data_IF_904891457410
#
_entry.id   IF_904891457410
#
_cell.length_a   1.000
_cell.length_b   1.000
_cell.length_c   1.000
_cell.angle_alpha   90.00
_cell.angle_beta   90.00
_cell.angle_gamma   90.00
#
_symmetry.space_group_name_H-M   'P 1'
#
loop_
_entity.id
_entity.type
_entity.pdbx_description
1 polymer ?
#
# COMPACT_ATOMS: atom_id res chain seq x y z
N UNK A 1 11.10 2.67 9.79
CA UNK A 1 10.06 1.54 10.30
C UNK A 1 8.95 1.94 10.76
N UNK A 2 7.59 1.37 11.40
CA UNK A 2 6.42 1.51 10.89
C UNK A 2 6.64 1.20 12.98
N UNK A 3 6.16 2.42 13.66
CA UNK A 3 5.69 2.21 15.25
C UNK A 3 4.62 3.51 15.14
N UNK A 4 4.29 3.36 16.69
CA UNK A 4 3.39 3.97 16.73
C UNK A 4 3.17 5.79 17.00
N UNK A 5 2.56 6.47 16.73
CA UNK A 5 2.27 8.12 16.75
C UNK A 5 1.28 8.57 16.72
N UNK A 6 1.45 9.35 16.73
CA UNK A 6 -0.23 10.36 17.28
C UNK A 6 -0.43 10.68 18.70
N UNK A 7 -1.80 11.43 19.25
CA UNK A 7 -1.90 11.65 19.79
C UNK A 7 -2.60 10.08 20.69
N UNK A 8 -1.97 10.05 22.33
CA UNK A 8 -1.73 8.68 22.74
C UNK A 8 -1.88 7.11 21.96
N UNK A 9 -0.64 7.35 21.15
CA UNK A 9 -0.32 6.09 20.33
C UNK A 9 -0.89 5.38 19.52
N UNK A 10 -2.43 6.52 18.72
CA UNK A 10 -3.20 5.82 18.49
C UNK A 10 -3.11 5.44 16.47
N UNK A 11 -1.95 5.59 16.23
CA UNK A 11 -1.52 5.52 14.59
C UNK A 11 -0.30 4.52 14.42
N UNK A 12 -0.63 3.71 13.89
CA UNK A 12 0.56 2.85 13.78
C UNK A 12 1.14 3.15 12.25
N UNK A 13 1.93 3.30 12.27
CA UNK A 13 2.35 3.59 10.28
C UNK A 13 3.98 3.72 10.10
N UNK A 14 4.30 3.63 9.11
CA UNK A 14 5.78 4.28 8.88
C UNK A 14 5.33 5.92 8.58
N UNK A 15 6.91 6.87 8.53
CA UNK A 15 6.54 8.24 8.47
C UNK A 15 7.38 8.12 7.56
N UNK A 16 7.20 9.34 6.86
CA UNK A 16 8.65 9.85 5.62
C UNK A 16 9.14 10.79 7.10
N UNK A 17 10.63 10.35 6.56
CA UNK A 17 11.34 11.47 7.11
C UNK A 17 12.40 12.65 6.79
N UNK A 18 12.21 12.32 5.08
CA UNK A 18 12.76 12.84 3.55
C UNK A 18 12.46 14.16 4.29
N UNK A 19 13.53 15.46 4.20
CA UNK A 19 13.59 16.57 4.14
C UNK A 19 12.36 17.46 3.09
N UNK A 20 10.99 17.94 3.64
CA UNK A 20 10.49 18.47 3.25
C UNK A 20 8.94 17.69 2.86
N UNK A 21 9.19 16.73 3.18
CA UNK A 21 8.00 15.14 3.10
C UNK A 21 7.79 14.97 4.21
N UNK A 22 8.20 15.24 5.63
CA UNK A 22 7.90 14.82 7.00
C UNK A 22 6.65 14.69 7.40
N UNK A 23 6.25 13.56 7.63
CA UNK A 23 4.94 13.24 8.43
C UNK A 23 4.44 12.48 7.50
N UNK A 24 4.64 12.40 6.11
CA UNK A 24 3.82 11.45 5.01
C UNK A 24 3.79 10.27 5.40
N UNK A 25 2.88 9.34 4.87
CA UNK A 25 2.83 7.96 5.20
C UNK A 25 2.44 7.75 3.80
N UNK A 26 2.64 6.27 3.81
CA UNK A 26 2.31 5.20 2.19
C UNK A 26 1.29 4.04 2.95
N UNK A 27 1.22 3.64 4.29
CA UNK A 27 0.06 2.71 4.92
C UNK A 27 0.09 3.12 5.63
N UNK A 28 -0.69 3.19 6.63
CA UNK A 28 -0.97 2.64 8.25
C UNK A 28 -2.32 2.46 8.87
N UNK A 29 -2.35 2.35 9.98
CA UNK A 29 -3.56 1.78 10.41
C UNK A 29 -3.86 3.06 11.79
N UNK A 30 -5.05 3.59 12.11
CA UNK A 30 -5.04 3.72 13.68
C UNK A 30 -6.14 2.29 14.46
N UNK A 31 -6.14 3.22 15.78
CA UNK A 31 -6.85 1.82 16.83
C UNK A 31 -8.46 2.01 16.71
N UNK A 32 -8.74 3.64 16.00
CA UNK A 32 -10.21 3.64 15.13
C UNK A 32 -10.38 2.94 13.88
N UNK A 33 -9.95 1.92 13.54
CA UNK A 33 -10.34 1.15 12.49
C UNK A 33 -10.11 1.85 11.27
N UNK A 34 -9.51 2.83 11.15
CA UNK A 34 -8.93 3.47 9.76
C UNK A 34 -7.49 2.66 9.18
N UNK A 35 -7.80 2.42 8.23
CA UNK A 35 -6.79 1.97 7.50
C UNK A 35 -6.10 2.91 5.88
N UNK A 36 -5.27 2.99 5.64
CA UNK A 36 -5.20 4.10 4.28
C UNK A 36 -4.04 2.73 4.10
N UNK A 37 -3.86 3.34 2.56
CA UNK A 37 -2.38 3.13 1.73
C UNK A 37 -2.39 3.41 0.05
N UNK A 38 -1.04 3.80 -0.12
CA UNK A 38 -1.47 4.94 -1.33
C UNK A 38 0.27 3.88 -2.34
N UNK A 39 -0.52 3.62 -3.22
CA UNK A 39 0.81 3.89 -4.53
C UNK A 39 0.88 4.62 -5.47
N UNK A 40 2.12 4.52 -6.00
CA UNK A 40 2.31 5.98 -7.55
C UNK A 40 1.55 5.11 -8.47
N UNK A 41 1.53 6.55 -9.52
CA UNK A 41 1.72 5.61 -10.51
C UNK A 41 2.57 6.05 -11.37
N UNK A 42 2.91 4.60 -12.43
CA UNK A 42 3.80 4.88 -13.19
C UNK A 42 3.88 5.92 -14.40
N UNK A 43 4.41 6.79 -14.36
CA UNK A 43 4.14 8.21 -15.21
C UNK A 43 5.47 8.98 -15.55
N UNK A 44 6.22 8.74 -16.52
CA UNK A 44 7.40 9.03 -17.02
C UNK A 44 7.65 10.46 -17.19
N UNK A 45 6.05 11.38 -17.37
CA UNK A 45 6.28 12.52 -17.00
C UNK A 45 5.70 13.30 -15.44
N UNK A 46 6.56 13.69 -14.55
CA UNK A 46 6.06 14.31 -13.33
C UNK A 46 6.34 15.73 -13.21
N UNK A 47 5.19 16.28 -12.83
CA UNK A 47 5.35 17.81 -12.67
C UNK A 47 6.00 17.80 -11.21
N UNK A 48 7.60 18.67 -11.33
CA UNK A 48 7.90 19.00 -10.51
C UNK A 48 7.32 20.13 -9.03
N UNK A 49 6.60 20.33 -9.91
CA UNK A 49 5.76 21.78 -8.68
C UNK A 49 4.65 20.99 -8.11
N UNK A 50 4.01 19.61 -7.92
CA UNK A 50 3.09 18.66 -7.78
C UNK A 50 3.55 18.74 -6.34
N UNK A 51 2.38 18.76 -5.69
CA UNK A 51 2.41 18.33 -3.91
C UNK A 51 2.76 17.15 -3.71
N UNK A 52 3.36 16.86 -2.55
CA UNK A 52 3.94 15.38 -1.97
C UNK A 52 2.45 14.90 -1.50
N UNK A 53 2.27 13.57 -1.74
CA UNK A 53 1.40 12.82 -1.44
C UNK A 53 1.16 11.93 -0.26
N UNK A 54 2.33 11.62 0.37
CA UNK A 54 2.43 11.21 1.38
C UNK A 54 1.24 11.79 2.86
N UNK A 55 1.17 12.75 3.07
CA UNK A 55 0.20 13.58 3.79
C UNK A 55 -1.40 12.61 3.53
N UNK A 56 -1.58 12.50 2.41
CA UNK A 56 -3.26 11.85 2.17
C UNK A 56 -3.03 10.68 3.21
N UNK A 57 -2.28 10.01 3.34
CA UNK A 57 -2.47 8.97 4.25
C UNK A 57 -2.60 9.26 5.27
N UNK A 58 -1.55 9.84 6.08
CA UNK A 58 -1.39 10.28 7.51
C UNK A 58 -3.11 11.28 7.84
N UNK A 59 -3.29 12.07 7.16
CA UNK A 59 -4.56 13.05 7.13
C UNK A 59 -5.92 12.35 6.90
N UNK A 60 -5.89 11.17 6.19
CA UNK A 60 -7.11 10.56 6.30
C UNK A 60 -6.91 9.83 7.90
N UNK A 61 -5.52 8.93 7.95
CA UNK A 61 -5.80 8.28 9.69
C UNK A 61 -5.70 8.91 10.86
N UNK A 62 -5.85 10.56 10.82
CA UNK A 62 -6.19 11.61 11.77
C UNK A 62 -7.52 12.50 11.98
N UNK A 63 -8.14 12.46 10.59
CA UNK A 63 -9.40 12.99 10.31
C UNK A 63 -10.34 11.60 11.11
N UNK A 64 -11.59 12.64 10.87
CA UNK A 64 -12.78 12.21 11.28
C UNK A 64 -13.94 11.74 10.15
N UNK A 65 -13.86 12.48 9.10
CA UNK A 65 -14.65 11.84 8.09
C UNK A 65 -14.51 10.57 7.23
N UNK A 66 -15.67 10.00 6.89
CA UNK A 66 -15.14 8.14 6.14
C UNK A 66 -14.91 8.21 5.09
N UNK A 67 -14.38 7.11 4.98
CA UNK A 67 -13.62 6.85 3.72
C UNK A 67 -14.26 7.47 2.30
N UNK A 68 -15.20 7.23 1.95
CA UNK A 68 -15.80 7.46 0.65
C UNK A 68 -15.78 9.25 0.42
N UNK A 69 -16.20 9.76 1.63
CA UNK A 69 -16.32 11.82 1.87
C UNK A 69 -15.31 11.97 1.98
N UNK A 70 -13.81 11.10 2.65
CA UNK A 70 -12.26 11.22 2.00
C UNK A 70 -11.99 11.54 1.37
N UNK A 71 -12.08 10.33 0.41
CA UNK A 71 -11.36 10.17 -1.14
C UNK A 71 -12.49 11.32 -1.97
N UNK A 72 -13.29 11.28 -1.83
CA UNK A 72 -13.99 12.51 -2.82
C UNK A 72 -13.73 14.46 -2.46
N UNK A 73 -13.17 14.49 -0.96
CA UNK A 73 -12.60 15.33 -1.16
C UNK A 73 -11.08 15.70 -1.60
N UNK A 74 -10.55 14.48 -1.93
CA UNK A 74 -8.72 14.43 -2.31
C UNK A 74 -9.56 14.45 -3.64
N UNK A 75 -10.85 13.82 -4.56
CA UNK A 75 -10.45 13.66 -5.70
C UNK A 75 -10.67 14.89 -6.24
N UNK A 76 -11.17 16.50 -5.47
CA UNK A 76 -11.75 17.41 -5.75
C UNK A 76 -9.90 18.32 -5.65
N UNK A 77 -9.41 18.11 -5.03
CA UNK A 77 -8.01 18.28 -5.26
C UNK A 77 -7.15 17.54 -6.08
N UNK A 78 -7.38 16.57 -6.91
CA UNK A 78 -6.73 15.64 -7.41
C UNK A 78 -5.90 16.28 -8.35
N UNK A 79 -5.73 17.29 -8.77
CA UNK A 79 -4.61 18.37 -9.83
C UNK A 79 -3.76 18.52 -9.62
N UNK A 80 -3.57 18.99 -7.88
CA UNK A 80 -2.85 19.37 -7.09
C UNK A 80 -1.29 18.05 -7.19
N UNK A 81 -1.43 17.11 -7.49
CA UNK A 81 -0.54 15.89 -7.37
C UNK A 81 -0.12 15.20 -8.81
N UNK A 82 0.68 14.95 -8.42
CA UNK A 82 1.36 13.28 -9.57
C UNK A 82 0.60 12.80 -9.39
N UNK A 83 0.82 11.77 -10.51
CA UNK A 83 -0.51 10.32 -10.50
C UNK A 83 0.03 9.45 -9.17
N UNK A 84 -1.45 9.09 -8.92
CA UNK A 84 -1.25 8.13 -7.94
C UNK A 84 -2.78 7.06 -7.30
N UNK A 85 -2.50 6.39 -6.70
CA UNK A 85 -3.67 5.65 -5.95
C UNK A 85 -3.37 5.44 -4.30
N UNK A 86 -5.18 5.98 -4.13
CA UNK A 86 -5.78 6.08 -2.55
C UNK A 86 -6.25 4.88 -2.32
N UNK A 87 -6.28 4.05 -1.21
CA UNK A 87 -7.16 2.61 -0.86
C UNK A 87 -7.59 3.25 0.38
N UNK A 88 -8.57 3.54 1.14
CA UNK A 88 -9.30 3.94 2.30
C UNK A 88 -10.16 2.61 2.76
N UNK A 89 -10.09 2.58 4.05
CA UNK A 89 -10.84 1.39 4.97
C UNK A 89 -11.45 1.90 5.91
N UNK A 90 -12.62 1.79 6.29
CA UNK A 90 -12.91 2.18 8.07
C UNK A 90 -13.95 0.93 8.86
N UNK A 91 -13.08 0.15 9.19
CA UNK A 91 -13.42 -1.19 10.46
C UNK A 91 -14.10 -0.92 11.13
N UNK A 92 -15.32 -0.40 11.33
CA UNK A 92 -16.38 -0.15 12.68
C UNK A 92 -17.17 -1.17 12.48
N UNK A 93 -17.69 -0.91 14.34
CA UNK A 93 -18.32 -2.31 14.75
C UNK A 93 -19.65 -2.73 14.28
N UNK A 94 -20.10 -1.45 12.98
CA UNK A 94 -21.73 -1.74 12.47
C UNK A 94 -21.28 -2.65 10.83
N UNK A 95 -19.92 -1.90 10.19
CA UNK A 95 -19.79 -2.19 8.88
C UNK A 95 -18.63 -1.35 8.50
N UNK A 96 -17.63 -2.36 7.69
CA UNK A 96 -16.51 -2.48 7.03
C UNK A 96 -16.57 -1.94 6.02
N UNK A 97 -15.97 -0.57 5.39
CA UNK A 97 -16.17 -0.02 4.55
C UNK A 97 -14.68 0.17 3.69
N UNK A 98 -14.61 -0.10 2.13
CA UNK A 98 -13.59 -0.38 2.02
C UNK A 98 -13.54 0.56 0.46
N UNK A 99 -12.82 1.44 0.14
CA UNK A 99 -13.00 2.66 -0.71
C UNK A 99 -11.52 2.48 -1.79
N UNK A 100 -11.52 2.78 -3.16
CA UNK A 100 -10.44 3.18 -4.00
C UNK A 100 -10.52 4.62 -4.90
N UNK A 101 -9.89 5.10 -4.80
CA UNK A 101 -9.61 6.33 -5.83
C UNK A 101 -8.19 6.76 -6.85
N UNK A 102 -7.92 6.48 -7.78
CA UNK A 102 -6.35 6.57 -8.51
C UNK A 102 -6.63 7.82 -9.49
N UNK A 103 -5.84 9.32 -8.82
CA UNK A 103 -6.15 10.23 -9.82
C UNK A 103 -6.25 10.42 -11.28
N UNK A 104 -5.92 9.48 -12.05
CA UNK A 104 -5.49 9.01 -13.63
C UNK A 104 -6.61 8.33 -14.44
N UNK A 105 -7.18 7.49 -13.20
CA UNK A 105 -8.36 6.89 -13.12
C UNK A 105 -10.16 7.75 -13.85
N UNK A 106 -11.16 7.23 -13.33
CA UNK A 106 -12.66 8.11 -12.92
C UNK A 106 -12.25 9.23 -12.35
N UNK A 107 -13.18 10.18 -12.37
CA UNK A 107 -12.78 11.07 -11.10
C UNK A 107 -13.70 11.16 -10.36
N UNK A 108 -14.73 10.09 -10.10
CA UNK A 108 -15.47 9.57 -8.52
C UNK A 108 -14.31 8.76 -7.97
N UNK A 109 -14.56 8.73 -6.60
CA UNK A 109 -14.40 7.08 -6.09
C UNK A 109 -15.42 5.94 -6.09
N UNK A 110 -14.71 4.86 -5.88
CA UNK A 110 -15.69 4.02 -5.95
C UNK A 110 -15.69 2.59 -4.53
N UNK A 111 -17.06 2.27 -4.08
CA UNK A 111 -16.61 1.51 -3.08
C UNK A 111 -16.26 0.09 -3.77
N UNK A 112 -15.78 -0.60 -2.78
CA UNK A 112 -14.94 -1.82 -3.03
C UNK A 112 -15.76 -3.08 -2.76
N UNK A 113 -16.26 -4.29 -3.25
CA UNK A 113 -16.75 -5.76 -2.40
C UNK A 113 -15.94 -6.19 -1.94
N UNK A 114 -16.47 -6.81 -1.16
CA UNK A 114 -15.44 -8.17 -0.38
C UNK A 114 -15.12 -9.09 -1.40
N UNK A 115 -14.20 -9.18 -1.60
CA UNK A 115 -13.00 -9.68 -2.53
C UNK A 115 -11.63 -9.45 -2.40
N UNK A 116 -10.85 -10.25 -3.42
CA UNK A 116 -9.42 -10.17 -3.47
C UNK A 116 -9.09 -8.76 -4.59
N UNK A 117 -7.91 -8.04 -3.90
CA UNK A 117 -7.86 -6.68 -5.32
C UNK A 117 -6.04 -6.69 -5.21
N UNK A 118 -5.79 -6.34 -6.38
CA UNK A 118 -4.21 -6.18 -6.48
C UNK A 118 -4.24 -4.53 -7.24
N UNK A 119 -3.47 -3.84 -6.61
CA UNK A 119 -3.02 -2.58 -6.77
C UNK A 119 -1.09 -2.62 -6.78
N UNK A 120 -0.77 -2.12 -8.13
CA UNK A 120 0.69 -1.93 -8.20
C UNK A 120 0.71 -0.18 -8.37
N UNK A 121 1.50 -0.06 -9.45
CA UNK A 121 1.90 1.54 -9.91
C UNK A 121 0.96 2.08 -11.28
N UNK A 122 -0.17 1.26 -10.83
CA UNK A 122 -1.37 1.66 -12.15
C UNK A 122 -2.81 1.64 -11.75
N UNK A 123 -3.37 1.76 -12.33
CA UNK A 123 -5.24 1.94 -11.87
C UNK A 123 -5.37 0.26 -11.48
N UNK A 124 -6.26 0.11 -9.98
CA UNK A 124 -6.72 -0.99 -9.92
C UNK A 124 -6.92 -2.00 -10.63
N UNK A 125 -6.93 -3.41 -10.02
CA UNK A 125 -6.68 -4.33 -11.41
C UNK A 125 -6.30 -4.42 -12.62
N UNK A 126 -5.46 -3.13 -12.82
CA UNK A 126 -4.38 -3.08 -14.27
C UNK A 126 -4.14 -4.56 -14.71
N UNK A 127 -3.78 -5.70 -15.18
CA UNK A 127 -3.43 -6.58 -15.90
C UNK A 127 -1.60 -6.54 -15.98
N UNK A 128 -1.31 -6.07 -15.54
CA UNK A 128 0.45 -6.46 -14.84
C UNK A 128 0.67 -7.99 -14.56
N UNK A 129 1.49 -8.27 -15.44
CA UNK A 129 1.90 -9.62 -14.96
C UNK A 129 2.22 -10.20 -13.46
N UNK A 130 3.29 -9.29 -13.41
CA UNK A 130 3.33 -9.12 -11.84
C UNK A 130 2.56 -9.32 -10.92
N UNK A 131 1.50 -8.44 -11.01
CA UNK A 131 -0.18 -8.25 -10.26
C UNK A 131 -0.67 -9.57 -10.19
N UNK A 132 -1.23 -10.23 -11.56
CA UNK A 132 -1.91 -11.61 -11.57
C UNK A 132 -1.23 -12.54 -10.72
N UNK A 133 0.37 -12.28 -11.05
CA UNK A 133 1.34 -13.28 -10.48
C UNK A 133 1.27 -13.24 -9.26
N UNK A 134 1.32 -12.40 -8.30
CA UNK A 134 1.36 -12.09 -7.02
C UNK A 134 -0.21 -12.48 -6.25
N UNK A 135 -1.49 -12.06 -7.06
CA UNK A 135 -2.49 -11.61 -6.98
C UNK A 135 -2.94 -13.78 -6.39
N UNK A 136 -2.37 -14.05 -7.80
CA UNK A 136 -2.21 -16.15 -7.69
C UNK A 136 -1.48 -16.35 -6.49
N UNK A 137 -0.56 -16.46 -6.57
CA UNK A 137 0.07 -16.94 -4.95
C UNK A 137 -0.94 -15.91 -3.31
N UNK A 138 -1.13 -15.47 -3.75
CA UNK A 138 -2.17 -14.72 -2.56
C UNK A 138 -3.33 -15.38 -2.39
N UNK A 139 -3.85 -15.69 -3.44
CA UNK A 139 -5.66 -16.15 -2.94
C UNK A 139 -5.04 -17.82 -2.87
N UNK A 140 -3.66 -18.48 -3.48
CA UNK A 140 -3.47 -20.00 -3.16
C UNK A 140 -3.19 -19.82 -1.34
N UNK A 141 -2.71 -18.32 -0.79
CA UNK A 141 -1.80 -18.93 0.65
C UNK A 141 -3.38 -18.51 1.38
N UNK A 142 -4.19 -17.56 1.19
CA UNK A 142 -5.37 -17.17 2.05
C UNK A 142 -6.77 -18.41 1.97
N UNK A 143 -6.68 -19.83 1.14
CA UNK A 143 -7.59 -20.38 0.97
C UNK A 143 -6.99 -21.39 1.85
N UNK A 144 -5.96 -21.79 2.36
CA UNK A 144 -4.96 -22.15 3.27
C UNK A 144 -6.04 -22.34 4.61
N UNK A 145 -6.13 -23.35 5.87
CA UNK A 145 -6.53 -23.52 7.06
C UNK A 145 -4.49 -23.30 7.65
N UNK A 146 -4.42 -22.17 7.75
CA UNK A 146 -2.88 -21.92 8.39
C UNK A 146 -3.81 -20.99 9.91
N UNK A 147 -2.29 -21.15 10.86
CA UNK A 147 -2.29 -20.40 11.89
C UNK A 147 -2.15 -18.98 11.50
N UNK A 148 -2.61 -17.63 12.83
CA UNK A 148 -2.18 -16.53 12.34
C UNK A 148 -0.49 -15.88 11.75
N UNK A 149 0.01 -16.49 12.67
CA UNK A 149 1.41 -16.79 12.44
C UNK A 149 1.66 -17.92 11.27
N UNK A 150 1.37 -18.11 11.04
CA UNK A 150 1.54 -19.06 9.93
C UNK A 150 1.41 -18.40 8.25
N UNK A 151 0.09 -17.68 8.50
CA UNK A 151 -0.53 -17.11 7.27
C UNK A 151 0.43 -15.75 7.52
N UNK A 152 0.70 -14.96 8.26
CA UNK A 152 1.97 -14.06 8.27
C UNK A 152 2.85 -14.01 7.40
N UNK A 153 3.67 -15.31 7.84
CA UNK A 153 5.17 -15.92 7.17
C UNK A 153 4.70 -16.45 5.52
N UNK A 154 3.79 -16.80 5.91
CA UNK A 154 3.59 -17.16 3.74
C UNK A 154 2.93 -15.89 2.82
N UNK A 155 2.15 -14.68 3.65
CA UNK A 155 2.35 -13.42 2.83
C UNK A 155 3.39 -12.84 2.83
N UNK A 156 4.62 -12.98 3.85
CA UNK A 156 5.83 -12.40 4.09
C UNK A 156 6.74 -13.16 2.49
N UNK A 157 6.03 -14.12 2.95
CA UNK A 157 7.08 -15.23 1.48
C UNK A 157 6.85 -14.74 0.27
N UNK A 158 5.28 -14.50 0.43
CA UNK A 158 5.05 -13.72 -1.04
C UNK A 158 5.77 -12.62 -1.59
N UNK A 159 5.43 -11.70 -0.36
CA UNK A 159 6.06 -9.92 -0.61
C UNK A 159 8.08 -9.64 -0.56
N UNK A 160 8.98 -10.85 -0.68
CA UNK A 160 9.84 -11.16 -0.80
C UNK A 160 10.36 -12.01 -2.13
N UNK A 161 9.28 -12.27 -3.16
CA UNK A 161 9.17 -12.72 -4.33
C UNK A 161 9.70 -11.48 -5.41
N UNK A 162 11.33 -12.32 -6.03
CA UNK A 162 11.89 -11.90 -6.96
C UNK A 162 11.90 -11.84 -7.92
N UNK A 163 10.95 -12.90 -8.35
CA UNK A 163 10.60 -13.47 -9.83
C UNK A 163 10.50 -12.22 -11.01
N UNK A 164 10.82 -12.22 -11.95
CA UNK A 164 10.75 -11.65 -12.97
C UNK A 164 9.75 -11.76 -13.63
N UNK A 165 8.42 -10.36 -13.99
CA UNK A 165 7.60 -11.01 -14.87
C UNK A 165 7.06 -10.44 -15.95
N UNK A 166 8.84 -10.72 -16.56
CA UNK A 166 8.95 -10.07 -17.87
C UNK A 166 8.47 -10.47 -19.25
N UNK A 167 8.40 -10.23 -20.44
CA UNK A 167 8.22 -9.07 -21.19
C UNK A 167 6.74 -9.11 -20.21
N UNK A 168 6.73 -7.50 -20.24
CA UNK A 168 5.01 -7.22 -19.91
C UNK A 168 4.48 -6.28 -20.63
N UNK A 169 3.22 -6.35 -21.55
CA UNK A 169 3.14 -5.66 -22.33
C UNK A 169 2.47 -4.24 -21.56
N UNK A 170 1.23 -4.41 -21.03
CA UNK A 170 0.73 -3.63 -20.32
C UNK A 170 1.46 -2.77 -19.33
N UNK A 171 2.75 -3.19 -18.60
CA UNK A 171 3.67 -2.48 -18.14
C UNK A 171 3.92 -1.53 -19.05
N UNK A 172 5.03 -2.38 -20.25
CA UNK A 172 6.16 -1.37 -21.05
C UNK A 172 4.97 -0.79 -21.52
N UNK A 173 3.90 -0.63 -22.12
CA UNK A 173 2.98 0.48 -22.89
C UNK A 173 3.17 1.46 -21.79
N UNK A 174 2.52 1.21 -20.56
CA UNK A 174 2.26 2.20 -19.72
C UNK A 174 3.19 3.28 -19.29
N UNK A 175 4.86 2.12 -18.96
CA UNK A 175 6.04 2.71 -18.63
C UNK A 175 6.83 3.68 -19.62
N UNK A 176 6.30 3.76 -21.29
CA UNK A 176 7.05 4.56 -21.93
C UNK A 176 7.98 5.73 -21.73
N UNK A 177 9.21 5.52 -21.54
CA UNK A 177 9.80 7.02 -21.37
C UNK A 177 10.98 6.48 -20.42
N UNK A 178 10.66 4.98 -19.20
CA UNK A 178 11.61 4.33 -18.62
C UNK A 178 12.74 3.64 -19.65
N UNK A 179 13.77 3.33 -18.86
CA UNK A 179 14.53 2.17 -19.73
C UNK A 179 14.29 0.88 -19.64
N UNK A 180 14.08 -0.04 -20.47
CA UNK A 180 13.69 -2.00 -20.08
C UNK A 180 14.40 -1.87 -18.92
N UNK A 181 15.66 -1.96 -18.99
CA UNK A 181 16.47 -2.38 -17.79
C UNK A 181 15.29 -2.02 -16.06
N UNK A 182 15.17 -0.48 -16.17
CA UNK A 182 13.87 -0.17 -14.95
C UNK A 182 12.96 -0.99 -14.61
N UNK A 183 11.97 -0.88 -16.29
CA UNK A 183 10.93 -1.85 -16.61
C UNK A 183 11.14 -2.92 -15.84
N UNK A 184 11.95 -3.61 -16.14
CA UNK A 184 12.20 -4.81 -16.15
C UNK A 184 12.33 -5.50 -14.60
N UNK A 185 12.80 -4.56 -13.70
CA UNK A 185 13.06 -4.40 -12.17
C UNK A 185 11.63 -4.27 -11.43
N UNK A 186 11.15 -3.30 -12.09
CA UNK A 186 9.46 -3.10 -11.96
C UNK A 186 8.72 -4.41 -12.19
N UNK A 187 8.99 -5.11 -12.64
CA UNK A 187 7.95 -6.66 -12.99
C UNK A 187 8.23 -7.68 -12.02
N UNK A 188 8.88 -7.65 -10.73
CA UNK A 188 9.00 -8.29 -9.87
C UNK A 188 8.05 -7.78 -8.58
N UNK A 189 7.37 -8.70 -7.13
CA UNK A 189 6.58 -8.49 -6.38
C UNK A 189 7.69 -7.67 -5.76
N UNK A 190 9.09 -8.14 -5.11
CA UNK A 190 10.00 -7.37 -4.45
C UNK A 190 10.96 -7.23 -5.67
N UNK A 191 10.87 -5.65 -5.84
CA UNK A 191 11.73 -4.76 -6.56
C UNK A 191 13.17 -4.91 -6.08
N UNK A 192 14.04 -5.46 -7.00
CA UNK A 192 15.15 -4.66 -7.05
C UNK A 192 16.36 -4.35 -8.19
N UNK A 193 16.56 -3.18 -7.79
CA UNK A 193 17.61 -2.06 -8.78
C UNK A 193 18.46 -1.61 -8.26
N UNK A 194 19.43 -0.48 -8.76
CA UNK A 194 20.63 -0.09 -7.99
C UNK A 194 19.50 1.30 -7.95
N UNK A 195 19.59 1.94 -7.01
CA UNK A 195 19.31 3.09 -6.22
C UNK A 195 17.27 3.30 -6.43
N UNK A 196 16.77 2.09 -6.40
CA UNK A 196 15.42 1.81 -6.25
C UNK A 196 15.13 0.37 -5.81
N UNK A 197 14.02 0.11 -4.60
CA UNK A 197 13.49 -0.94 -4.77
C UNK A 197 12.93 -0.98 -3.32
N UNK A 198 12.48 -2.46 -2.94
CA UNK A 198 11.38 -2.65 -1.76
C UNK A 198 12.20 -2.66 -0.75
N UNK A 199 11.90 -1.77 -0.15
CA UNK A 199 12.79 -1.67 1.53
C UNK A 199 12.01 -2.21 2.43
N UNK A 200 10.67 -2.92 2.53
CA UNK A 200 10.03 -3.01 3.57
C UNK A 200 8.56 -3.52 3.30
N UNK A 201 8.15 -4.67 4.10
CA UNK A 201 6.86 -5.37 3.36
C UNK A 201 6.45 -5.64 5.03
N UNK A 202 4.82 -5.26 4.52
CA UNK A 202 4.16 -5.08 5.50
C UNK A 202 2.99 -6.41 5.45
N UNK A 203 2.12 -6.72 6.32
CA UNK A 203 0.81 -7.92 6.09
C UNK A 203 0.37 -6.89 7.70
N UNK A 204 -1.26 -6.78 7.25
CA UNK A 204 -2.08 -5.85 8.10
C UNK A 204 -3.12 -6.97 7.98
N UNK A 205 -3.53 -7.89 9.20
CA UNK A 205 -4.37 -9.03 9.43
C UNK A 205 -5.53 -8.45 10.49
N UNK A 206 -6.90 -8.34 10.34
CA UNK A 206 -7.87 -8.10 10.89
C UNK A 206 -8.83 -8.96 11.21
N UNK A 207 -8.89 -9.79 12.37
CA UNK A 207 -10.50 -10.61 12.48
C UNK A 207 -11.43 -10.10 12.87
N UNK A 208 -12.41 -11.09 13.04
CA UNK A 208 -14.20 -10.60 12.99
C UNK A 208 -14.06 -10.10 14.52
N UNK A 209 -13.10 -9.77 15.58
CA UNK A 209 -13.31 -9.21 17.06
C UNK A 209 -12.62 -8.20 16.90
N UNK A 210 -12.26 -7.46 16.20
CA UNK A 210 -11.26 -6.50 16.03
C UNK A 210 -9.83 -6.62 16.53
N UNK A 211 -9.33 -7.98 16.75
CA UNK A 211 -8.06 -7.79 16.88
C UNK A 211 -7.22 -7.90 15.82
N UNK A 212 -6.23 -6.72 15.66
CA UNK A 212 -5.04 -6.44 14.69
C UNK A 212 -4.05 -7.20 15.12
N UNK A 213 -3.29 -7.62 13.94
CA UNK A 213 -1.81 -8.03 14.35
C UNK A 213 -1.25 -7.48 12.71
N UNK A 214 -0.42 -6.70 12.58
CA UNK A 214 0.51 -5.42 12.11
C UNK A 214 1.93 -6.08 12.42
N UNK A 215 2.46 -6.75 10.99
CA UNK A 215 3.91 -7.68 11.19
C UNK A 215 4.44 -6.48 9.91
N UNK A 216 5.59 -5.91 10.28
CA UNK A 216 6.13 -5.38 9.22
C UNK A 216 8.27 -5.57 9.09
N UNK A 217 8.56 -6.61 8.26
CA UNK A 217 9.77 -6.21 7.38
C UNK A 217 10.39 -5.68 7.16
N UNK A 218 11.14 -4.73 7.47
CA UNK A 218 12.28 -3.59 6.69
C UNK A 218 13.64 -4.41 6.67
N UNK A 219 14.11 -3.80 5.97
CA UNK A 219 15.80 -3.51 5.73
C UNK A 219 16.28 -2.62 6.44
N UNK A 220 17.40 -2.97 7.59
CA UNK A 220 18.47 -2.27 8.20
C UNK A 220 19.10 -1.45 7.55
N UNK A 221 19.88 -1.64 6.59
CA UNK A 221 20.45 -0.89 5.77
C UNK A 221 20.43 -1.13 4.12
N UNK A 222 21.67 -0.99 3.17
CA UNK A 222 21.08 -1.40 2.12
C UNK A 222 22.00 -2.82 1.57
N UNK A 223 22.11 -3.52 2.98
CA UNK A 223 22.31 -4.76 2.77
C UNK A 223 21.25 -5.94 2.77
N UNK A 224 21.36 -6.29 1.28
CA UNK A 224 20.03 -7.46 1.29
C UNK A 224 19.63 -8.49 1.98
N UNK A 225 20.75 -8.65 3.25
CA UNK A 225 20.33 -9.76 4.17
C UNK A 225 20.34 -9.30 5.33
N UNK A 226 20.00 -8.03 5.50
CA UNK A 226 19.82 -7.56 6.60
C UNK A 226 18.04 -6.95 6.96
N UNK A 227 17.38 -8.02 7.86
CA UNK A 227 16.37 -7.19 7.42
C UNK A 227 16.18 -7.53 9.22
N UNK A 228 15.32 -6.54 9.81
CA UNK A 228 14.39 -6.48 11.04
C UNK A 228 12.90 -6.82 11.04
N UNK A 229 12.52 -7.80 11.54
CA UNK A 229 10.91 -7.45 11.50
C UNK A 229 10.50 -7.71 13.09
N UNK A 230 8.93 -6.48 12.81
CA UNK A 230 8.52 -5.89 14.22
C UNK A 230 7.03 -6.32 13.99
N UNK A 231 6.22 -6.99 15.22
CA UNK A 231 4.98 -7.52 15.32
C UNK A 231 3.89 -6.36 16.01
N UNK A 232 2.82 -5.63 15.65
CA UNK A 232 2.66 -5.37 17.12
C UNK A 232 0.43 -5.84 17.06
N UNK A 233 0.40 -6.11 18.06
CA UNK A 233 -0.96 -6.41 18.25
C UNK A 233 -1.78 -5.84 19.22
N UNK A 234 -3.25 -5.09 18.54
CA UNK A 234 -4.04 -4.00 19.39
C UNK A 234 -5.49 -4.48 18.83
N UNK A 235 -6.32 -4.04 20.06
CA UNK A 235 -7.94 -4.38 19.44
C UNK A 235 -8.23 -3.01 18.79
N UNK A 236 -8.88 -2.42 17.71
CA UNK A 236 -9.85 -1.85 17.50
C UNK A 236 -10.45 -1.23 18.93
N UNK A 237 -10.71 0.14 18.63
CA UNK A 237 -11.64 1.01 19.55
C UNK A 237 -12.70 1.02 19.09
N UNK A 238 -13.87 0.76 19.90
CA UNK A 238 -15.44 1.47 19.21
C UNK A 238 -15.20 2.82 18.94
#
# INVERSE_FOLDING_TARGET
AADFWGSNNEILSGLDLEEGKEGGSWLGISKRGKLAALTNYLDARQNPDAQGRGSLVSNYLMDNLDSFAYLRKVSSEAHLYNGFNLLTADFRANEDTLCYYGNKGSSEPIHLKAGIYGLSNSLLETPWRKLQHGKRLFTSVVNKTLSPDGLVQELLHILNNEELNTPDPAQESQGVGFSKAILRALSAVCVRSPGYGTRTNTVILIDREGNVSFTERTMLNCDLTQWSTNSFHFKLQE
#
